data_IF_120480831579
#
_entry.id   IF_120480831579
#
_cell.length_a   1.000
_cell.length_b   1.000
_cell.length_c   1.000
_cell.angle_alpha   90.00
_cell.angle_beta   90.00
_cell.angle_gamma   90.00
#
_symmetry.space_group_name_H-M   'P 1'
#
loop_
_entity.id
_entity.type
_entity.pdbx_description
1 polymer ?
#
# COMPACT_ATOMS: atom_id res chain seq x y z
N UNK A 1 -6.78 -2.32 -21.20
CA UNK A 1 -5.97 -2.44 -19.91
C UNK A 1 -6.67 -2.77 -18.42
N UNK A 2 -6.30 -3.73 -17.49
CA UNK A 2 -7.13 -3.85 -16.01
C UNK A 2 -6.04 -3.52 -15.67
N UNK A 3 -6.07 -2.31 -14.82
CA UNK A 3 -5.21 -1.22 -13.71
C UNK A 3 -5.29 -1.91 -12.70
N UNK A 4 -4.15 -2.33 -11.22
CA UNK A 4 -4.66 -2.47 -10.02
C UNK A 4 -3.19 -1.44 -9.15
N UNK A 5 -4.39 -1.05 -8.13
CA UNK A 5 -3.20 -0.28 -7.34
C UNK A 5 -2.98 -0.86 -6.15
N UNK A 6 -1.66 -0.52 -5.98
CA UNK A 6 -1.23 -0.92 -4.32
C UNK A 6 -0.79 -0.13 -3.62
N UNK A 7 -1.77 -0.18 -2.40
CA UNK A 7 -1.68 0.50 -1.25
C UNK A 7 -0.84 -0.39 0.04
N UNK A 8 -0.15 0.19 0.66
CA UNK A 8 0.58 -0.24 1.59
C UNK A 8 0.69 0.39 2.81
N UNK A 9 0.08 0.25 3.74
CA UNK A 9 -0.17 1.05 5.01
C UNK A 9 0.55 0.19 6.18
N UNK A 10 0.68 1.33 6.76
CA UNK A 10 2.24 1.16 8.33
C UNK A 10 3.48 0.77 7.67
N UNK A 11 4.22 0.74 8.82
CA UNK A 11 5.63 0.24 8.74
C UNK A 11 5.89 -0.95 8.22
N UNK A 12 5.21 -2.35 8.30
CA UNK A 12 5.46 -3.23 7.61
C UNK A 12 4.54 -3.66 6.14
N UNK A 13 3.86 -3.05 6.01
CA UNK A 13 3.24 -2.71 4.76
C UNK A 13 4.07 -2.16 3.93
N UNK A 14 4.64 -0.97 3.79
CA UNK A 14 5.84 -0.09 3.55
C UNK A 14 7.23 -0.43 3.25
N UNK A 15 7.46 -1.53 4.61
CA UNK A 15 8.49 -2.28 3.95
C UNK A 15 8.65 -2.93 3.14
N UNK A 16 7.28 -3.69 3.25
CA UNK A 16 7.06 -5.01 2.45
C UNK A 16 6.66 -4.35 1.02
N UNK A 17 5.99 -3.30 0.43
CA UNK A 17 6.06 -2.45 -0.63
C UNK A 17 7.19 -2.05 -1.05
N UNK A 18 8.14 -1.11 -0.27
CA UNK A 18 9.31 -1.33 -0.97
C UNK A 18 10.18 -2.38 -2.05
N UNK A 19 10.50 -3.19 -1.12
CA UNK A 19 10.82 -4.33 -1.50
C UNK A 19 10.13 -5.25 -2.66
N UNK A 20 9.20 -5.08 -2.70
CA UNK A 20 8.11 -5.82 -3.48
C UNK A 20 8.27 -4.98 -5.18
N UNK A 21 8.31 -3.39 -5.09
CA UNK A 21 8.49 -2.17 -6.11
C UNK A 21 9.52 -2.48 -6.96
N UNK A 22 10.97 -2.79 -5.64
CA UNK A 22 12.23 -3.08 -6.24
C UNK A 22 12.52 -4.47 -7.13
N UNK A 23 11.83 -5.51 -6.51
CA UNK A 23 11.86 -6.77 -7.28
C UNK A 23 10.94 -6.59 -8.46
N UNK A 24 9.95 -5.55 -8.86
CA UNK A 24 8.61 -5.77 -10.05
C UNK A 24 9.67 -4.45 -10.95
N UNK A 25 10.56 -3.45 -10.51
CA UNK A 25 11.79 -2.67 -10.73
C UNK A 25 12.62 -4.00 -11.74
N UNK A 26 12.68 -4.81 -11.18
CA UNK A 26 14.25 -5.38 -11.49
C UNK A 26 13.82 -6.68 -12.38
N UNK A 27 12.25 -7.08 -11.87
CA UNK A 27 11.80 -8.18 -13.19
C UNK A 27 11.14 -7.46 -14.72
N UNK A 28 11.00 -6.19 -14.79
CA UNK A 28 10.84 -5.63 -15.58
C UNK A 28 11.80 -4.40 -16.38
N UNK A 29 13.09 -4.55 -16.08
CA UNK A 29 14.37 -3.81 -16.18
C UNK A 29 14.21 -2.41 -16.68
N UNK A 30 12.98 -1.66 -15.16
CA UNK A 30 12.77 0.01 -14.69
C UNK A 30 13.84 0.32 -14.02
N UNK A 31 14.43 1.14 -14.70
CA UNK A 31 15.48 2.07 -14.05
C UNK A 31 14.91 2.54 -11.99
N UNK A 32 15.95 2.37 -11.14
CA UNK A 32 15.49 3.84 -10.02
C UNK A 32 14.81 4.84 -10.60
N UNK A 33 15.37 5.54 -11.76
CA UNK A 33 14.93 7.23 -12.04
C UNK A 33 13.36 6.96 -12.60
N UNK A 34 12.46 5.56 -13.18
CA UNK A 34 11.43 4.85 -13.32
C UNK A 34 11.52 4.81 -14.94
N UNK A 35 12.95 5.04 -15.91
CA UNK A 35 13.09 5.21 -16.99
C UNK A 35 13.35 3.60 -17.03
N UNK A 36 12.78 2.83 -18.68
CA UNK A 36 13.05 1.46 -19.08
C UNK A 36 13.74 1.80 -20.47
N UNK A 37 14.61 1.21 -20.74
CA UNK A 37 15.80 1.39 -21.84
C UNK A 37 15.29 0.94 -22.94
N UNK A 38 14.78 -0.36 -22.67
CA UNK A 38 14.27 -1.58 -23.79
C UNK A 38 12.88 -1.20 -24.13
N UNK A 39 11.86 -0.20 -23.30
CA UNK A 39 10.89 0.04 -24.01
C UNK A 39 11.01 1.06 -25.06
N UNK A 40 10.81 0.44 -26.38
CA UNK A 40 10.80 1.49 -27.84
C UNK A 40 9.38 1.89 -28.08
N UNK A 41 8.07 1.74 -27.16
CA UNK A 41 6.92 2.40 -27.60
C UNK A 41 6.32 3.11 -26.56
N UNK A 42 7.31 4.29 -26.33
CA UNK A 42 6.93 5.74 -25.29
C UNK A 42 5.69 5.97 -25.98
N UNK A 43 4.94 6.08 -24.89
CA UNK A 43 3.03 6.48 -25.17
C UNK A 43 2.30 6.21 -25.69
N UNK A 44 2.17 4.30 -26.26
CA UNK A 44 1.75 3.76 -26.68
C UNK A 44 1.93 2.06 -26.53
N UNK A 45 2.53 1.77 -25.23
CA UNK A 45 2.46 0.15 -25.31
C UNK A 45 0.94 -0.12 -24.46
N UNK A 46 0.81 -1.24 -24.91
CA UNK A 46 -0.67 -2.00 -24.03
C UNK A 46 0.15 -3.22 -23.40
N UNK A 47 1.60 -3.09 -23.01
CA UNK A 47 2.70 -4.21 -22.42
C UNK A 47 2.01 -4.49 -21.06
N UNK A 48 2.16 -5.66 -20.68
CA UNK A 48 1.28 -6.22 -19.36
C UNK A 48 1.69 -5.66 -17.99
N UNK A 49 2.72 -4.81 -18.02
CA UNK A 49 3.16 -3.98 -16.87
C UNK A 49 2.54 -3.00 -16.81
N UNK A 50 2.11 -2.67 -17.27
CA UNK A 50 1.28 -0.96 -17.08
C UNK A 50 0.27 -1.64 -16.79
N UNK A 51 -0.26 -2.40 -16.17
CA UNK A 51 -0.91 -2.77 -15.30
C UNK A 51 -0.77 -2.29 -13.22
N UNK A 52 0.45 -2.46 -13.42
CA UNK A 52 1.15 -1.90 -12.18
C UNK A 52 1.87 -0.67 -12.35
N UNK A 53 2.31 -0.03 -13.45
CA UNK A 53 2.87 1.01 -13.74
C UNK A 53 1.47 2.39 -14.60
N UNK A 54 2.34 3.40 -14.43
CA UNK A 54 1.93 4.62 -15.64
C UNK A 54 3.07 4.96 -16.01
N UNK A 55 2.54 5.36 -17.38
CA UNK A 55 3.88 6.03 -18.22
C UNK A 55 3.56 7.16 -17.70
N UNK A 56 4.64 8.34 -18.62
CA UNK A 56 4.31 9.96 -18.34
C UNK A 56 4.90 10.50 -19.79
N UNK A 57 4.87 11.40 -20.45
CA UNK A 57 5.36 11.62 -21.54
C UNK A 57 7.33 12.18 -21.49
N UNK A 58 7.58 11.85 -20.50
CA UNK A 58 8.76 11.56 -20.71
C UNK A 58 10.04 9.92 -20.26
N UNK A 59 8.53 9.26 -20.91
CA UNK A 59 8.83 7.85 -20.78
C UNK A 59 9.05 7.27 -19.61
N UNK A 60 8.95 7.82 -18.13
CA UNK A 60 9.43 7.37 -16.83
C UNK A 60 7.88 6.72 -16.29
N UNK A 61 8.51 5.71 -16.08
CA UNK A 61 7.45 4.62 -15.59
C UNK A 61 7.50 4.96 -13.75
N UNK A 62 6.16 5.94 -13.59
CA UNK A 62 5.48 5.13 -12.07
C UNK A 62 4.62 4.72 -11.07
N UNK A 63 5.24 3.89 -10.12
CA UNK A 63 3.90 2.96 -9.76
C UNK A 63 2.56 2.93 -9.72
N UNK A 64 1.77 2.54 -9.88
CA UNK A 64 0.33 2.92 -9.41
C UNK A 64 0.53 2.22 -7.84
N UNK A 65 1.29 3.09 -6.79
CA UNK A 65 0.80 2.59 -5.58
C UNK A 65 0.38 4.04 -4.68
N UNK A 66 0.46 3.97 -3.23
CA UNK A 66 0.41 4.75 -2.26
C UNK A 66 0.83 3.96 -1.06
N UNK A 67 1.42 4.83 -0.41
CA UNK A 67 2.52 4.27 1.04
C UNK A 67 1.42 4.81 1.93
N UNK A 68 0.74 5.05 3.38
CA UNK A 68 0.58 5.47 3.68
C UNK A 68 0.81 5.11 5.38
N UNK A 69 1.44 5.77 6.20
CA UNK A 69 1.59 6.02 7.53
C UNK A 69 1.31 7.23 8.45
N UNK A 70 1.38 6.57 10.25
CA UNK A 70 0.86 7.55 10.35
C UNK A 70 1.69 8.11 11.64
N UNK A 71 3.11 8.01 11.09
CA UNK A 71 4.27 8.63 11.34
C UNK A 71 5.47 8.57 10.00
N UNK A 72 6.58 9.63 10.23
CA UNK A 72 7.06 9.90 8.87
C UNK A 72 8.30 8.92 8.57
N UNK A 73 8.57 8.50 9.53
CA UNK A 73 9.85 8.23 9.93
C UNK A 73 10.06 6.68 8.59
N UNK A 74 9.06 5.81 8.74
CA UNK A 74 9.31 4.60 7.58
C UNK A 74 8.87 5.43 5.82
N UNK A 75 7.92 6.14 5.72
CA UNK A 75 8.04 6.90 4.84
C UNK A 75 9.12 7.99 4.05
N UNK A 76 9.54 8.51 5.33
CA UNK A 76 10.90 9.61 4.78
C UNK A 76 12.18 8.65 4.28
N UNK A 77 12.13 7.36 4.86
CA UNK A 77 13.05 6.25 4.20
C UNK A 77 12.94 5.56 2.82
N UNK A 78 11.42 5.72 2.30
CA UNK A 78 11.31 5.67 0.83
C UNK A 78 11.60 6.70 0.23
N UNK A 79 11.52 8.26 0.61
CA UNK A 79 11.56 9.09 0.16
C UNK A 79 13.21 9.28 -0.22
N UNK A 80 14.20 8.85 0.87
CA UNK A 80 15.49 8.87 1.03
C UNK A 80 15.91 7.73 -0.06
N UNK A 81 15.56 6.97 -0.33
CA UNK A 81 16.26 5.55 -0.33
C UNK A 81 16.71 5.63 -2.07
N UNK A 82 17.20 4.35 -2.26
CA UNK A 82 17.42 4.19 -3.58
C UNK A 82 16.45 4.82 -5.13
N UNK A 83 14.96 4.16 -4.69
CA UNK A 83 14.09 4.33 -5.61
C UNK A 83 13.47 5.84 -5.48
N UNK A 84 13.90 6.86 -4.46
CA UNK A 84 13.04 7.91 -4.77
C UNK A 84 12.77 8.53 -5.66
N UNK A 85 12.91 8.56 -6.53
CA UNK A 85 12.67 8.90 -8.01
C UNK A 85 12.01 8.14 -8.27
N UNK A 86 11.22 7.38 -8.69
CA UNK A 86 10.30 6.55 -8.49
C UNK A 86 8.83 6.47 -8.26
N UNK A 87 8.32 7.01 -7.22
CA UNK A 87 7.17 7.20 -6.79
C UNK A 87 6.95 8.76 -6.85
N UNK A 88 5.35 8.99 -7.03
CA UNK A 88 5.09 10.10 -7.14
C UNK A 88 5.26 10.94 -5.45
N UNK A 89 5.27 12.07 -5.41
CA UNK A 89 5.66 12.68 -4.43
C UNK A 89 3.93 12.67 -3.02
N UNK A 90 3.22 12.76 -4.09
CA UNK A 90 1.99 12.94 -3.34
C UNK A 90 1.24 11.28 -3.42
N UNK A 91 1.97 10.00 -3.38
CA UNK A 91 1.35 8.70 -2.76
C UNK A 91 2.63 8.37 -1.91
N UNK A 92 2.82 9.43 -1.25
CA UNK A 92 3.73 9.01 -0.05
C UNK A 92 3.33 10.08 0.84
N UNK A 93 2.54 9.62 1.63
CA UNK A 93 1.34 10.19 2.73
C UNK A 93 1.86 9.82 4.09
N UNK A 94 2.19 10.63 5.28
CA UNK A 94 2.35 10.64 6.37
C UNK A 94 2.09 11.13 7.11
N UNK A 95 1.13 10.84 8.59
CA UNK A 95 0.94 11.85 9.59
C UNK A 95 1.89 11.95 10.51
N UNK A 96 1.65 12.87 11.72
CA UNK A 96 2.89 13.46 12.10
C UNK A 96 2.79 12.57 13.54
N UNK A 97 1.91 11.77 14.54
CA UNK A 97 1.58 11.16 14.79
C UNK A 97 0.76 9.63 15.17
N UNK A 98 1.79 8.83 15.62
CA UNK A 98 1.54 7.47 15.38
C UNK A 98 0.00 7.16 16.31
N UNK A 99 -0.61 5.73 15.55
CA UNK A 99 -1.16 4.63 16.44
C UNK A 99 -0.88 4.15 18.09
N UNK A 100 0.42 4.38 17.99
CA UNK A 100 1.14 3.56 19.50
C UNK A 100 0.78 2.11 19.80
N UNK A 101 0.66 1.41 18.61
CA UNK A 101 0.34 -0.11 18.52
C UNK A 101 -1.03 0.20 18.99
N UNK A 102 -1.68 0.88 19.02
CA UNK A 102 -3.42 0.51 19.68
C UNK A 102 -3.95 0.84 18.41
N UNK A 103 -5.21 0.00 18.10
CA UNK A 103 -5.65 -0.38 16.64
C UNK A 103 -6.95 1.04 16.85
N UNK A 104 -7.83 1.33 18.45
CA UNK A 104 -8.59 2.22 18.01
C UNK A 104 -8.23 3.75 17.94
N UNK A 105 -6.99 3.92 17.95
CA UNK A 105 -6.21 5.36 17.71
C UNK A 105 -5.53 5.09 16.58
N UNK A 106 -5.55 3.75 15.75
CA UNK A 106 -5.63 4.01 13.98
C UNK A 106 -6.76 4.05 13.71
N UNK A 107 -7.69 3.67 13.85
CA UNK A 107 -9.25 3.38 13.58
C UNK A 107 -9.77 4.49 14.38
N UNK A 108 -10.36 4.90 15.03
CA UNK A 108 -11.06 6.18 15.41
C UNK A 108 -10.75 7.44 15.65
N UNK A 109 -9.42 7.73 15.45
CA UNK A 109 -9.20 8.93 16.49
C UNK A 109 -7.92 9.41 15.36
N UNK A 110 -6.48 9.25 15.14
CA UNK A 110 -5.23 9.68 14.63
C UNK A 110 -6.02 9.48 13.22
N UNK A 111 -6.37 8.12 12.79
CA UNK A 111 -6.40 7.48 11.38
C UNK A 111 -7.60 8.48 10.71
N UNK A 112 -9.05 9.11 11.10
CA UNK A 112 -9.35 9.71 10.38
C UNK A 112 -9.18 10.91 10.03
N UNK A 113 -8.05 11.48 10.78
CA UNK A 113 -7.60 12.64 10.39
C UNK A 113 -6.69 12.68 8.67
N UNK A 114 -6.33 11.65 8.40
CA UNK A 114 -5.46 10.63 7.49
C UNK A 114 -6.44 10.78 6.25
N UNK A 115 -7.47 9.90 6.76
CA UNK A 115 -7.91 8.74 5.55
C UNK A 115 -8.77 9.15 4.15
N UNK A 116 -9.26 10.82 4.83
CA UNK A 116 -9.83 11.51 3.39
C UNK A 116 -8.77 12.03 2.38
N UNK A 117 -7.93 12.30 2.84
CA UNK A 117 -6.37 12.36 2.76
C UNK A 117 -6.13 11.31 1.57
N UNK A 118 -5.79 9.76 1.92
CA UNK A 118 -5.54 9.00 1.56
C UNK A 118 -6.53 8.75 0.37
N UNK A 119 -8.27 8.85 0.84
CA UNK A 119 -8.88 8.56 -0.13
C UNK A 119 -9.02 9.48 -1.81
N UNK A 120 -8.53 10.72 -1.22
CA UNK A 120 -8.41 11.52 -2.36
C UNK A 120 -6.87 11.04 -3.18
N UNK A 121 -6.01 10.85 -3.00
CA UNK A 121 -4.78 10.39 -3.27
C UNK A 121 -5.22 9.21 -4.69
N UNK A 122 -6.50 7.95 -4.00
CA UNK A 122 -6.94 6.63 -4.44
C UNK A 122 -7.37 7.32 -5.84
N UNK A 123 -8.45 8.22 -5.39
CA UNK A 123 -9.73 8.73 -6.17
C UNK A 123 -8.29 9.38 -7.38
N UNK A 124 -7.19 10.22 -7.42
CA UNK A 124 -6.39 10.51 -8.41
C UNK A 124 -5.84 9.35 -9.03
N UNK A 125 -5.14 8.34 -8.65
CA UNK A 125 -4.49 7.18 -9.21
C UNK A 125 -6.02 6.76 -10.18
N UNK A 126 -6.76 6.55 -9.44
CA UNK A 126 -8.14 5.82 -10.47
C UNK A 126 -8.47 6.01 -10.89
N UNK A 127 -8.67 7.75 -11.30
CA UNK A 127 -8.84 8.06 -12.47
C UNK A 127 -8.05 8.25 -14.04
N UNK A 128 -6.95 7.89 -13.32
CA UNK A 128 -5.95 7.73 -14.00
C UNK A 128 -6.02 6.19 -14.70
N UNK A 129 -6.65 5.45 -14.60
CA UNK A 129 -6.60 4.36 -14.55
C UNK A 129 -7.74 4.38 -15.96
N UNK A 130 -8.00 3.31 -17.17
CA UNK A 130 -8.58 2.88 -18.38
C UNK A 130 -10.04 2.29 -17.55
N UNK A 131 -9.41 1.56 -16.65
CA UNK A 131 -9.97 0.08 -16.14
C UNK A 131 -9.66 -0.99 -15.04
N UNK A 132 -9.65 0.21 -13.99
CA UNK A 132 -9.32 -0.55 -12.55
C UNK A 132 -10.68 -1.76 -12.04
N UNK A 133 -9.11 -2.57 -11.89
CA UNK A 133 -9.99 -3.84 -11.54
C UNK A 133 -9.91 -4.19 -9.57
N UNK A 134 -9.36 -3.38 -9.36
CA UNK A 134 -9.60 -3.09 -7.91
C UNK A 134 -7.37 -2.99 -6.91
N UNK A 135 -7.56 -3.39 -5.83
CA UNK A 135 -6.52 -2.78 -4.43
C UNK A 135 -6.06 -3.96 -4.09
N UNK A 136 -4.87 -3.97 -4.32
CA UNK A 136 -3.59 -4.62 -3.30
C UNK A 136 -3.35 -3.88 -2.00
N UNK A 137 -3.73 -4.67 -1.10
CA UNK A 137 -3.87 -3.75 0.05
C UNK A 137 -2.49 -4.50 1.09
N UNK A 138 -1.19 -3.77 1.47
CA UNK A 138 -0.19 -4.54 2.23
C UNK A 138 -0.55 -3.75 3.54
N UNK A 139 -0.56 -4.60 4.62
CA UNK A 139 -0.83 -4.10 5.95
C UNK A 139 0.06 -5.41 7.02
N UNK A 140 0.09 -5.09 8.08
CA UNK A 140 0.59 -6.16 9.61
C UNK A 140 -0.92 -5.77 10.02
N UNK A 141 -1.66 -7.01 10.77
CA UNK A 141 -2.76 -7.18 11.93
C UNK A 141 -2.71 -6.91 12.92
N UNK A 142 -0.97 -6.87 13.25
CA UNK A 142 -0.63 -6.12 14.78
C UNK A 142 -0.30 -5.28 15.22
N UNK A 143 -0.03 -4.44 14.15
CA UNK A 143 0.66 -2.79 14.64
C UNK A 143 -0.74 -2.00 14.37
N UNK A 144 -0.84 -0.74 15.35
CA UNK A 144 -1.73 0.04 15.82
C UNK A 144 -2.26 0.67 14.38
N UNK A 145 -1.47 0.99 13.12
CA UNK A 145 -1.77 1.62 11.86
C UNK A 145 -1.90 0.86 10.73
N UNK A 146 -1.14 -0.40 11.05
CA UNK A 146 -1.68 -1.58 9.69
C UNK A 146 -3.08 -1.80 10.10
N UNK A 147 -2.93 -2.37 11.07
CA UNK A 147 -4.64 -2.64 12.24
C UNK A 147 -5.89 -1.91 11.66
N UNK A 148 -5.56 -0.90 12.62
CA UNK A 148 -6.91 0.43 12.23
C UNK A 148 -7.38 1.26 11.57
N UNK A 149 -5.88 1.87 10.82
CA UNK A 149 -5.97 2.91 9.73
C UNK A 149 -5.85 1.85 8.65
N UNK A 150 -5.93 0.67 7.98
CA UNK A 150 -6.33 -0.50 7.14
C UNK A 150 -7.45 -0.69 7.39
N UNK A 151 -8.05 -1.54 8.68
CA UNK A 151 -9.31 -1.59 8.69
C UNK A 151 -10.57 -0.21 8.37
N UNK A 152 -10.43 1.01 8.73
CA UNK A 152 -10.79 1.98 8.51
C UNK A 152 -10.64 2.31 6.75
N UNK A 153 -9.64 2.60 6.15
CA UNK A 153 -9.62 2.58 4.78
C UNK A 153 -10.13 1.48 3.71
N UNK A 154 -10.06 0.13 4.35
CA UNK A 154 -11.42 -0.74 3.57
C UNK A 154 -12.25 -0.85 3.59
N UNK A 155 -13.07 -0.25 4.79
CA UNK A 155 -14.36 0.37 4.79
C UNK A 155 -14.88 1.15 3.84
N UNK A 156 -14.02 2.32 3.79
CA UNK A 156 -14.11 3.12 2.98
C UNK A 156 -13.79 3.40 1.56
N UNK A 157 -12.97 2.29 1.44
CA UNK A 157 -12.97 1.42 -0.41
C UNK A 157 -14.12 0.88 -0.45
N UNK A 158 -14.54 0.09 0.38
CA UNK A 158 -15.80 -0.89 0.19
C UNK A 158 -17.31 0.14 -0.17
N UNK A 159 -17.36 1.16 0.36
CA UNK A 159 -18.21 2.20 0.38
C UNK A 159 -17.93 3.15 -1.48
N UNK A 160 -16.86 3.47 -1.33
CA UNK A 160 -16.63 4.19 -3.03
C UNK A 160 -16.37 3.47 -3.83
N UNK A 161 -15.60 2.12 -4.16
CA UNK A 161 -15.08 1.15 -4.89
C UNK A 161 -16.06 -0.46 -4.55
N UNK A 162 -17.08 -0.43 -4.18
CA UNK A 162 -17.49 -1.69 -3.77
C UNK A 162 -18.19 -2.74 -5.23
N UNK A 163 -17.32 -1.96 -6.12
CA UNK A 163 -17.59 -3.65 -7.42
C UNK A 163 -16.03 -4.09 -7.71
N UNK A 164 -15.41 -3.24 -6.86
CA UNK A 164 -13.56 -3.22 -7.26
C UNK A 164 -13.01 -4.28 -6.46
N UNK A 165 -12.59 -5.18 -6.55
CA UNK A 165 -11.57 -6.63 -5.88
C UNK A 165 -10.68 -6.12 -5.11
N UNK A 166 -10.56 -6.20 -3.59
CA UNK A 166 -9.53 -5.93 -2.54
C UNK A 166 -8.89 -7.47 -2.76
N UNK A 167 -7.76 -7.30 -2.84
CA UNK A 167 -6.46 -8.69 -2.50
C UNK A 167 -5.89 -8.32 -0.96
N UNK A 168 -5.71 -8.85 0.10
CA UNK A 168 -5.23 -8.01 1.12
C UNK A 168 -4.17 -8.90 1.28
N UNK A 169 -2.93 -8.62 1.33
CA UNK A 169 -1.61 -9.08 1.94
C UNK A 169 -1.34 -8.43 3.59
N UNK A 170 -1.99 -10.05 4.13
CA UNK A 170 -1.32 -9.12 5.36
C UNK A 170 -0.25 -9.84 6.69
N UNK A 171 0.32 -9.11 7.07
CA UNK A 171 1.45 -9.38 8.08
C UNK A 171 1.27 -9.86 9.38
N UNK A 172 0.85 -11.17 9.57
CA UNK A 172 0.47 -12.13 10.96
C UNK A 172 1.91 -11.88 12.07
N UNK A 173 1.34 -11.61 13.29
CA UNK A 173 2.31 -11.53 14.23
C UNK A 173 3.24 -12.73 14.74
N UNK A 174 4.46 -12.83 15.13
CA UNK A 174 4.83 -14.03 15.45
C UNK A 174 5.25 -13.86 16.98
N UNK A 175 5.42 -13.96 18.02
CA UNK A 175 6.00 -14.38 19.19
C UNK A 175 7.57 -14.24 19.28
N UNK A 176 8.12 -14.25 18.04
CA UNK A 176 9.76 -14.16 18.39
C UNK A 176 10.12 -12.74 17.32
N UNK A 177 9.31 -12.20 17.06
CA UNK A 177 9.44 -10.94 15.85
C UNK A 177 8.65 -9.68 16.67
N UNK A 178 7.86 -10.08 17.58
CA UNK A 178 6.82 -9.24 18.17
C UNK A 178 7.22 -8.02 19.05
N UNK A 179 6.88 -7.10 18.95
CA UNK A 179 7.47 -5.74 19.38
C UNK A 179 6.36 -5.45 20.28
N UNK A 180 5.13 -5.49 20.62
CA UNK A 180 4.02 -5.14 21.07
C UNK A 180 2.83 -6.50 21.31
N UNK A 181 3.14 -6.28 23.13
CA UNK A 181 1.96 -7.15 24.20
C UNK A 181 0.45 -7.52 23.56
N UNK A 182 0.09 -6.24 22.83
CA UNK A 182 -1.40 -5.88 22.72
C UNK A 182 -1.79 -6.39 20.83
N UNK A 183 -0.45 -6.93 20.38
CA UNK A 183 -0.52 -7.66 19.03
C UNK A 183 -1.95 -8.48 18.45
N UNK A 184 -2.16 -9.21 19.94
CA UNK A 184 -3.46 -10.04 19.65
C UNK A 184 -4.56 -9.54 19.70
N UNK A 185 -4.87 -8.32 19.99
CA UNK A 185 -6.26 -7.91 20.10
C UNK A 185 -6.21 -6.88 18.90
N UNK A 186 -5.06 -6.23 18.72
CA UNK A 186 -5.12 -5.66 16.90
C UNK A 186 -5.56 -6.44 16.40
N UNK A 187 -5.11 -7.91 16.09
CA UNK A 187 -5.11 -8.81 15.05
C UNK A 187 -6.70 -9.07 14.90
N UNK A 188 -7.03 -9.76 16.11
CA UNK A 188 -8.69 -10.22 16.23
C UNK A 188 -9.93 -8.76 16.01
N UNK A 189 -9.12 -7.71 16.27
CA UNK A 189 -10.36 -6.34 15.81
C UNK A 189 -9.75 -6.20 14.08
N UNK A 190 -9.03 -6.40 13.98
CA UNK A 190 -8.77 -5.98 12.57
C UNK A 190 -9.34 -6.80 11.23
N UNK A 191 -9.67 -7.90 11.85
CA UNK A 191 -10.02 -9.68 10.97
C UNK A 191 -10.74 -9.19 11.00
N UNK A 192 -11.77 -8.79 11.65
CA UNK A 192 -13.27 -8.74 11.65
C UNK A 192 -13.74 -7.61 10.54
N UNK A 193 -13.18 -6.44 10.30
CA UNK A 193 -12.93 -6.05 9.09
C UNK A 193 -12.48 -6.36 7.90
N UNK A 194 -11.68 -7.10 8.00
CA UNK A 194 -11.12 -7.86 7.11
C UNK A 194 -11.75 -8.77 6.53
N UNK A 195 -12.65 -9.32 6.69
CA UNK A 195 -13.69 -10.49 6.61
C UNK A 195 -15.09 -10.20 5.77
N UNK A 196 -15.07 -8.53 5.99
CA UNK A 196 -15.54 -7.99 5.37
C UNK A 196 -15.89 -7.76 4.21
N UNK A 197 -14.63 -6.83 4.38
CA UNK A 197 -14.48 -5.45 3.46
C UNK A 197 -12.89 -6.29 2.32
N UNK A 198 -12.69 -7.67 2.68
CA UNK A 198 -11.06 -8.10 2.05
C UNK A 198 -12.37 -9.26 1.11
N UNK A 199 -12.00 -8.82 -0.49
CA UNK A 199 -12.46 -10.52 -1.26
C UNK A 199 -11.50 -11.71 -1.12
N UNK A 200 -10.32 -11.44 -0.79
CA UNK A 200 -8.99 -12.64 -0.93
C UNK A 200 -7.96 -12.18 0.34
N UNK A 201 -7.54 -12.69 1.04
CA UNK A 201 -6.47 -12.33 1.73
C UNK A 201 -5.70 -13.72 2.22
N UNK A 202 -4.16 -12.70 1.49
CA UNK A 202 -3.41 -13.84 1.62
C UNK A 202 -2.27 -13.51 3.28
N UNK A 203 -2.46 -14.61 4.22
CA UNK A 203 -1.97 -14.13 5.64
C UNK A 203 -0.43 -15.08 5.30
N UNK A 204 0.49 -13.43 5.80
CA UNK A 204 1.81 -13.81 6.10
C UNK A 204 2.44 -14.33 7.45
N UNK A 205 2.84 -14.90 7.56
CA UNK A 205 3.12 -15.97 9.36
C UNK A 205 4.66 -15.34 9.17
N UNK A 206 5.09 -14.33 10.07
CA UNK A 206 5.97 -14.09 10.17
C UNK A 206 7.28 -15.33 11.14
N UNK A 207 6.18 -16.00 11.66
CA UNK A 207 7.18 -17.16 12.16
C UNK A 207 7.52 -18.31 10.93
N UNK A 208 6.96 -18.04 9.87
CA UNK A 208 6.96 -19.07 8.71
C UNK A 208 8.24 -18.86 7.83
N UNK A 209 8.58 -17.51 7.68
CA UNK A 209 9.16 -15.97 7.42
C UNK A 209 10.77 -16.36 8.07
N UNK A 210 11.18 -16.75 9.46
CA UNK A 210 11.94 -16.49 10.11
C UNK A 210 12.66 -17.99 10.07
#
# INVERSE_FOLDING_TARGET
>A
MREVISIHIGQAGIQVGNACWELYCLEHGIQPDGQMPSDKTIGGGDDAFNTFFSETGAGKHVPRCIFLDLEPTVVDEVRSGTYRQLFHPEQLISGKEDAANNFARGHYTIGKEIVDLALDRIRKLADNCTGLQGFLVFNAVGGGTGSGLGSLLLERLSVDYGKKSKLGFTVYPSPQVSTAVVEPYNSVLSTHSLLEHTDVAVMLDNEAIY
#
